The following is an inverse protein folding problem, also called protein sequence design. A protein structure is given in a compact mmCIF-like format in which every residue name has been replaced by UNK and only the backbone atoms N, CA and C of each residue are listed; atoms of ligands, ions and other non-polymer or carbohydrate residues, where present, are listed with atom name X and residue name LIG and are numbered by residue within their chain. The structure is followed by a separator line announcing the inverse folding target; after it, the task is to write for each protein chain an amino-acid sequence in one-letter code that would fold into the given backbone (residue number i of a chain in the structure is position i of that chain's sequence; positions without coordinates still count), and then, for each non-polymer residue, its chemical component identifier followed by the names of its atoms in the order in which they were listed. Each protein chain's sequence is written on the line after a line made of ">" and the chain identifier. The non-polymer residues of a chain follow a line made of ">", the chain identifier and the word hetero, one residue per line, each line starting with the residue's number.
data_IF_923749407774
#
_entry.id   IF_923749407774
#
_cell.length_a   1.000
_cell.length_b   1.000
_cell.length_c   1.000
_cell.angle_alpha   90.00
_cell.angle_beta   90.00
_cell.angle_gamma   90.00
#
_symmetry.space_group_name_H-M   'P 1'
#
loop_
_entity.id
_entity.type
_entity.pdbx_description
1 polymer ?
#
# COMPACT_ATOMS: atom_id res chain seq x y z
N UNK A 1 -11.04 18.32 -11.60
CA UNK A 1 -9.54 18.04 -11.42
C UNK A 1 -9.17 18.00 -9.73
N UNK A 2 -9.45 18.60 -8.84
CA UNK A 2 -8.93 18.91 -7.29
C UNK A 2 -8.71 16.82 -6.82
N UNK A 3 -9.70 16.31 -7.26
CA UNK A 3 -9.84 15.16 -6.69
C UNK A 3 -8.87 14.24 -7.73
N UNK A 4 -8.49 13.99 -9.24
CA UNK A 4 -7.68 13.59 -9.86
C UNK A 4 -5.57 13.97 -9.23
N UNK A 5 -5.61 15.00 -9.23
CA UNK A 5 -4.53 15.66 -8.90
C UNK A 5 -4.25 14.63 -7.20
N UNK A 6 -5.17 15.16 -6.41
CA UNK A 6 -5.03 14.64 -5.44
C UNK A 6 -4.51 13.20 -5.50
N UNK A 7 -5.26 11.99 -6.04
CA UNK A 7 -4.83 10.53 -6.53
C UNK A 7 -3.55 10.46 -7.22
N UNK A 8 -3.37 11.19 -7.90
CA UNK A 8 -1.98 11.07 -9.07
C UNK A 8 -0.87 11.48 -8.07
N UNK A 9 -0.51 12.26 -6.91
CA UNK A 9 -0.01 12.85 -5.91
C UNK A 9 0.27 11.80 -4.52
N UNK A 10 -0.82 11.12 -4.57
CA UNK A 10 -0.95 10.02 -4.12
C UNK A 10 -0.28 8.95 -4.34
N UNK A 11 -0.05 8.42 -5.43
CA UNK A 11 0.55 7.70 -6.12
C UNK A 11 1.90 7.89 -6.45
N UNK A 12 2.18 8.97 -6.82
CA UNK A 12 3.59 9.11 -6.94
C UNK A 12 4.30 8.59 -5.46
N UNK A 13 3.74 9.89 -4.24
CA UNK A 13 4.30 9.75 -3.13
C UNK A 13 4.43 8.54 -2.29
N UNK A 14 3.50 7.74 -2.75
CA UNK A 14 3.23 6.46 -2.21
C UNK A 14 4.17 5.28 -2.85
N UNK A 15 3.86 5.37 -4.13
CA UNK A 15 4.33 4.35 -5.15
C UNK A 15 6.42 4.49 -4.85
N UNK A 16 6.70 5.91 -4.84
CA UNK A 16 8.16 6.13 -4.41
C UNK A 16 8.42 5.81 -2.88
N UNK A 17 7.47 5.67 -2.01
CA UNK A 17 7.78 5.21 -0.41
C UNK A 17 8.17 3.66 -0.61
N UNK A 18 7.10 2.90 -1.60
CA UNK A 18 7.03 1.73 -1.41
C UNK A 18 8.38 1.10 -2.21
N UNK A 19 8.36 1.93 -3.74
CA UNK A 19 9.72 1.61 -4.07
C UNK A 19 11.08 1.50 -3.45
N UNK A 20 11.10 2.82 -2.69
CA UNK A 20 12.54 2.92 -1.30
C UNK A 20 12.48 1.88 -0.63
N UNK A 21 11.58 1.31 -0.47
CA UNK A 21 11.29 0.22 0.88
C UNK A 21 11.46 -0.45 0.01
N UNK A 22 11.32 -1.17 -0.83
CA UNK A 22 11.67 -2.40 -1.37
C UNK A 22 13.26 -2.50 -1.93
N UNK A 23 13.67 -1.20 -2.45
CA UNK A 23 14.92 -1.26 -2.77
C UNK A 23 16.07 -1.36 -2.14
N UNK A 24 15.70 -0.80 -0.54
CA UNK A 24 16.61 -0.70 0.74
C UNK A 24 16.60 -2.25 1.19
N UNK A 25 15.53 -2.76 1.09
CA UNK A 25 15.54 -4.31 1.28
C UNK A 25 16.24 -5.03 0.24
N UNK A 26 16.08 -4.85 -1.00
CA UNK A 26 16.94 -5.78 -2.02
C UNK A 26 18.02 -5.69 -1.47
N UNK A 27 18.70 -4.31 -1.35
CA UNK A 27 19.78 -4.12 -0.77
C UNK A 27 20.42 -4.35 0.29
N UNK A 28 19.78 -4.35 1.57
CA UNK A 28 20.01 -5.24 2.18
C UNK A 28 20.17 -6.73 2.83
N UNK A 29 19.54 -6.84 1.74
CA UNK A 29 19.63 -8.64 1.30
C UNK A 29 20.32 -9.16 0.97
N UNK A 30 21.09 -8.28 -0.23
CA UNK A 30 21.87 -9.16 -1.41
C UNK A 30 20.73 -9.98 -2.19
N UNK A 31 19.70 -9.85 -2.15
CA UNK A 31 18.87 -10.78 -3.55
C UNK A 31 18.22 -9.79 -4.23
N UNK A 32 19.03 -9.16 -5.35
CA UNK A 32 18.47 -8.57 -6.25
C UNK A 32 17.92 -9.04 -7.27
N UNK A 33 17.98 -9.98 -7.43
CA UNK A 33 16.91 -11.22 -8.40
C UNK A 33 15.29 -11.30 -7.99
N UNK A 34 15.43 -11.61 -6.81
CA UNK A 34 14.13 -11.87 -6.00
C UNK A 34 13.04 -10.95 -6.31
N UNK A 35 14.12 -9.77 -5.68
CA UNK A 35 13.36 -8.66 -5.18
C UNK A 35 12.44 -7.85 -6.58
N UNK A 36 12.61 -8.31 -8.07
CA UNK A 36 11.89 -7.56 -9.10
C UNK A 36 10.64 -8.16 -8.59
N UNK A 37 10.23 -9.21 -8.26
CA UNK A 37 9.08 -9.85 -8.20
C UNK A 37 8.56 -8.64 -6.77
N UNK A 38 8.84 -8.36 -5.86
CA UNK A 38 8.60 -7.45 -5.26
C UNK A 38 8.48 -5.95 -5.32
N UNK A 39 9.24 -5.80 -6.26
CA UNK A 39 9.16 -4.55 -6.77
C UNK A 39 8.14 -4.34 -7.90
N UNK A 40 8.10 -5.42 -8.66
CA UNK A 40 6.07 -5.59 -9.49
C UNK A 40 5.22 -5.36 -8.49
N UNK A 41 5.15 -6.71 -7.88
CA UNK A 41 4.17 -6.07 -6.52
C UNK A 41 3.94 -5.23 -6.39
N UNK A 42 4.61 -4.52 -5.67
CA UNK A 42 4.58 -3.05 -5.16
C UNK A 42 4.16 -1.98 -6.09
N UNK A 43 4.34 -2.09 -7.32
CA UNK A 43 3.47 -1.18 -8.25
C UNK A 43 2.27 -1.06 -8.48
N UNK A 44 1.89 -2.91 -8.21
CA UNK A 44 0.92 -3.60 -8.60
C UNK A 44 -0.29 -2.91 -7.07
N UNK A 45 0.16 -3.08 -6.00
CA UNK A 45 -0.49 -2.83 -5.21
C UNK A 45 -0.68 -1.00 -4.85
N UNK A 46 0.34 -0.30 -5.40
CA UNK A 46 0.09 1.23 -5.77
C UNK A 46 -0.92 1.18 -6.73
N UNK A 47 -1.27 0.97 -7.65
CA UNK A 47 -2.22 1.02 -8.72
C UNK A 47 -3.53 0.39 -8.06
N UNK A 48 -3.71 -0.77 -7.46
CA UNK A 48 -4.92 -1.02 -7.02
C UNK A 48 -5.41 0.07 -5.78
N UNK A 49 -4.86 0.56 -4.79
CA UNK A 49 -4.69 1.07 -3.78
C UNK A 49 -4.96 2.72 -4.27
N UNK A 50 -4.89 3.03 -5.02
CA UNK A 50 -4.58 4.63 -5.64
C UNK A 50 -6.19 4.32 -6.42
N UNK A 51 -6.88 3.39 -7.18
CA UNK A 51 -8.08 3.04 -7.76
C UNK A 51 -8.87 3.30 -7.02
N UNK A 52 -9.02 2.47 -5.71
CA UNK A 52 -9.83 2.35 -4.77
C UNK A 52 -10.07 3.86 -4.01
N UNK A 53 -9.08 4.55 -3.31
CA UNK A 53 -8.64 5.90 -2.95
C UNK A 53 -9.29 7.10 -3.41
N UNK A 54 -9.26 6.78 -5.25
CA UNK A 54 -9.81 7.63 -5.93
C UNK A 54 -11.60 7.33 -6.16
N UNK A 55 -11.95 5.98 -6.08
CA UNK A 55 -13.21 6.01 -6.05
C UNK A 55 -13.80 6.38 -4.90
N UNK A 56 -13.44 6.10 -3.25
CA UNK A 56 -13.71 6.88 -2.06
C UNK A 56 -13.94 8.31 -2.40
N UNK A 57 -13.47 8.92 -3.12
CA UNK A 57 -13.77 10.62 -3.05
C UNK A 57 -14.70 10.93 -3.75
N UNK A 58 -14.96 9.97 -4.22
CA UNK A 58 -16.13 10.19 -4.99
C UNK A 58 -17.80 9.95 -4.10
N UNK A 59 -17.45 9.55 -3.13
CA UNK A 59 -18.75 9.44 -1.92
C UNK A 59 -19.45 10.72 -1.72
N UNK A 60 -20.51 10.58 -0.75
CA UNK A 60 -21.08 11.40 -0.77
C UNK A 60 -20.34 12.31 0.38
N UNK A 61 -20.17 11.37 1.17
CA UNK A 61 -19.15 11.40 2.93
C UNK A 61 -17.70 11.20 2.13
N UNK A 62 -16.92 12.14 1.41
CA UNK A 62 -15.35 11.67 0.91
C UNK A 62 -14.70 11.08 2.22
N UNK A 63 -14.68 12.15 3.46
CA UNK A 63 -13.70 11.67 4.43
C UNK A 63 -14.30 10.61 4.91
N UNK A 64 -15.54 9.97 5.59
CA UNK A 64 -15.70 8.48 6.35
C UNK A 64 -15.36 7.56 5.28
N UNK A 65 -15.58 7.78 3.64
CA UNK A 65 -14.93 6.95 2.82
C UNK A 65 -14.17 6.83 2.72
N UNK A 66 -12.97 7.50 2.96
CA UNK A 66 -11.56 7.50 2.96
C UNK A 66 -11.01 6.75 4.06
N UNK A 67 -11.45 7.61 4.81
CA UNK A 67 -11.30 6.44 6.16
C UNK A 67 -11.58 5.28 6.62
N UNK A 68 -12.87 4.59 5.93
CA UNK A 68 -13.22 3.19 5.83
C UNK A 68 -12.60 2.61 5.19
N UNK A 69 -11.83 3.07 3.90
CA UNK A 69 -11.31 2.84 2.92
C UNK A 69 -9.36 2.15 3.53
N UNK A 70 -9.13 2.95 4.42
CA UNK A 70 -8.06 2.89 4.47
C UNK A 70 -8.03 1.81 5.62
N UNK A 71 -8.60 1.68 6.32
CA UNK A 71 -9.20 0.89 7.36
C UNK A 71 -9.32 -0.64 6.61
N UNK A 72 -10.09 -0.93 5.94
CA UNK A 72 -10.14 -2.06 4.80
C UNK A 72 -8.88 -2.36 4.16
N UNK A 73 -8.51 -1.65 3.21
CA UNK A 73 -7.17 -2.03 2.79
C UNK A 73 -5.88 -2.38 3.61
N UNK A 74 -5.95 -2.39 4.88
CA UNK A 74 -4.94 -2.52 5.82
C UNK A 74 -5.55 -3.98 6.23
N UNK A 75 -6.70 -3.75 6.54
CA UNK A 75 -7.20 -5.24 7.00
C UNK A 75 -6.95 -6.78 5.77
N UNK A 76 -8.00 -6.20 4.79
CA UNK A 76 -7.42 -6.84 3.59
C UNK A 76 -5.96 -7.22 3.22
N UNK A 77 -5.10 -6.55 3.32
CA UNK A 77 -3.61 -6.72 3.03
C UNK A 77 -2.89 -7.45 4.13
N UNK A 78 -3.09 -7.10 5.08
CA UNK A 78 -2.91 -8.14 6.56
C UNK A 78 -3.63 -9.55 6.17
N UNK A 79 -4.79 -9.73 5.63
CA UNK A 79 -5.17 -11.06 5.68
C UNK A 79 -4.93 -11.97 4.05
N UNK A 80 -4.36 -10.87 3.65
CA UNK A 80 -3.39 -11.87 2.21
C UNK A 80 -2.06 -12.16 2.36
N UNK A 81 -1.39 -11.16 3.79
CA UNK A 81 -0.18 -11.49 3.91
C UNK A 81 -0.05 -12.84 4.74
N UNK A 82 -0.93 -13.22 5.80
CA UNK A 82 -1.38 -14.28 6.78
C UNK A 82 -2.30 -15.09 5.10
N UNK A 83 -2.31 -15.07 4.51
CA UNK A 83 -2.39 -16.23 3.35
C UNK A 83 -1.55 -16.42 3.09
N UNK A 84 -0.57 -15.71 2.41
CA UNK A 84 0.56 -16.29 1.87
C UNK A 84 1.50 -16.86 2.93
N UNK A 85 1.85 -16.76 4.47
CA UNK A 85 2.44 -17.07 5.12
C UNK A 85 1.90 -18.23 5.35
N UNK A 86 0.46 -18.72 5.72
CA UNK A 86 0.07 -19.79 5.53
C UNK A 86 -0.25 -21.18 4.39
N UNK A 87 -0.07 -20.67 3.15
CA UNK A 87 0.59 -20.95 2.20
C UNK A 87 1.92 -21.50 2.03
N UNK A 88 3.07 -20.88 2.28
CA UNK A 88 3.94 -21.22 2.43
C UNK A 88 4.77 -22.53 3.53
N UNK A 89 3.63 -21.98 4.63
CA UNK A 89 3.85 -23.14 5.62
C UNK A 89 3.20 -24.68 5.07
N UNK A 90 1.74 -24.06 4.39
CA UNK A 90 1.13 -25.69 3.76
C UNK A 90 2.41 -26.30 3.07
N UNK A 91 2.63 -25.17 1.76
CA UNK A 91 3.59 -26.20 0.49
C UNK A 91 4.97 -26.66 0.84
N UNK A 92 5.50 -26.25 1.78
CA UNK A 92 6.93 -26.78 2.37
C UNK A 92 6.92 -26.41 3.49
N UNK A 93 6.56 -27.31 4.64
CA UNK A 93 6.85 -27.21 6.25
C UNK A 93 8.32 -28.03 7.09
N UNK A 94 9.42 -28.21 5.79
CA UNK A 94 10.69 -28.17 6.57
C UNK A 94 11.15 -26.83 6.25
N UNK A 95 11.79 -26.60 7.69
CA UNK A 95 12.62 -25.45 8.11
C UNK A 95 13.36 -24.55 7.36
N UNK A 96 14.04 -25.54 6.27
CA UNK A 96 15.21 -25.02 5.10
C UNK A 96 14.08 -24.03 4.31
N UNK A 97 12.99 -24.35 3.57
CA UNK A 97 12.12 -23.31 2.91
C UNK A 97 11.40 -22.70 3.66
N UNK A 98 10.91 -22.41 4.76
CA UNK A 98 10.78 -21.01 5.79
C UNK A 98 12.15 -20.59 5.60
N UNK A 99 13.05 -20.81 5.80
CA UNK A 99 13.68 -19.97 6.29
C UNK A 99 14.43 -19.22 4.61
N UNK A 100 14.31 -19.75 3.57
CA UNK A 100 14.16 -19.18 2.04
C UNK A 100 13.45 -18.31 2.00
N UNK A 101 12.30 -18.14 2.27
CA UNK A 101 10.79 -17.24 1.83
C UNK A 101 10.74 -16.29 2.92
N UNK A 102 11.38 -16.11 4.00
CA UNK A 102 10.76 -14.67 5.02
C UNK A 102 11.26 -13.93 4.33
N UNK A 103 12.73 -13.46 3.50
CA UNK A 103 12.90 -12.55 3.22
C UNK A 103 11.83 -12.24 2.04
N UNK A 104 11.02 -12.80 0.94
CA UNK A 104 10.12 -12.00 0.12
C UNK A 104 8.55 -11.79 1.03
N UNK A 105 8.40 -12.62 2.05
CA UNK A 105 7.35 -12.05 2.95
C UNK A 105 7.55 -10.97 3.48
N UNK A 106 8.64 -10.72 4.30
CA UNK A 106 8.90 -9.15 4.70
C UNK A 106 9.24 -8.31 3.28
N UNK A 107 10.45 -8.63 2.09
CA UNK A 107 9.96 -7.81 0.57
C UNK A 107 8.62 -7.60 0.61
N UNK A 108 7.24 -8.68 0.36
CA UNK A 108 5.81 -7.75 -0.10
C UNK A 108 5.26 -7.32 0.86
N UNK A 109 5.52 -7.48 2.24
CA UNK A 109 4.69 -6.73 3.24
C UNK A 109 5.09 -5.68 3.86
N UNK A 110 6.09 -5.17 3.82
CA UNK A 110 6.91 -3.97 4.34
C UNK A 110 6.59 -3.06 2.96
N UNK A 111 7.00 -3.05 1.66
CA UNK A 111 6.78 -2.14 0.67
C UNK A 111 5.04 -1.41 0.67
N UNK A 112 4.37 -3.26 0.69
CA UNK A 112 2.90 -2.86 0.47
C UNK A 112 2.38 -2.13 2.01
N UNK A 113 2.55 -1.93 2.80
CA UNK A 113 1.91 -1.76 4.29
C UNK A 113 2.60 -0.31 4.18
N UNK A 114 3.95 0.26 3.68
CA UNK A 114 4.65 1.78 3.46
C UNK A 114 3.59 2.74 2.71
N UNK A 115 3.56 1.85 1.25
CA UNK A 115 2.37 2.15 0.46
C UNK A 115 0.79 2.69 0.58
N UNK A 116 0.51 1.71 1.30
CA UNK A 116 -1.17 2.45 2.21
C UNK A 116 -1.02 2.89 3.05
N UNK A 117 -0.49 3.09 3.90
CA UNK A 117 -0.11 4.02 5.45
C UNK A 117 0.02 4.77 4.62
N UNK A 118 0.83 5.50 3.85
CA UNK A 118 1.70 6.85 3.23
C UNK A 118 -0.01 7.49 1.97
N UNK A 119 -0.46 6.98 1.43
CA UNK A 119 -1.07 7.01 0.49
C UNK A 119 -2.62 7.06 1.09
N UNK A 120 -3.12 6.41 2.41
CA UNK A 120 -4.00 7.08 3.46
C UNK A 120 -3.99 8.14 4.23
N UNK A 121 -2.59 8.06 4.27
CA UNK A 121 -2.71 9.74 5.46
C UNK A 121 -2.81 10.67 4.51
N UNK A 122 -2.15 10.77 3.17
CA UNK A 122 -2.02 11.65 2.12
C UNK A 122 -3.31 12.51 1.56
N UNK A 123 -4.03 11.16 1.06
CA UNK A 123 -5.41 11.25 0.99
C UNK A 123 -6.83 12.05 2.02
N UNK A 124 -6.44 11.56 2.83
CA UNK A 124 -7.24 12.01 4.06
C UNK A 124 -6.72 13.48 4.64
N UNK A 125 -5.63 13.41 4.42
CA UNK A 125 -5.14 14.96 4.70
C UNK A 125 -5.83 15.92 4.19
N UNK A 126 -5.31 15.79 2.56
CA UNK A 126 -5.89 15.90 1.32
C UNK A 126 -7.36 16.80 1.39
N UNK A 127 -8.17 15.29 1.68
CA UNK A 127 -9.69 15.57 1.49
C UNK A 127 -10.60 17.02 2.81
N UNK A 128 -9.71 16.26 4.27
CA UNK A 128 -9.82 17.00 5.46
C UNK A 128 -9.85 18.70 4.90
N UNK A 129 -8.77 19.07 4.42
CA UNK A 129 -8.39 20.60 4.15
C UNK A 129 -9.38 21.20 3.01
N UNK A 130 -9.36 20.41 2.07
CA UNK A 130 -10.73 20.54 1.08
C UNK A 130 -12.13 20.98 1.64
N UNK A 131 -12.21 20.07 3.23
CA UNK A 131 -13.53 20.44 3.13
C UNK A 131 -13.48 21.82 4.13
N UNK A 132 -12.49 21.96 5.27
CA UNK A 132 -12.31 22.88 5.99
C UNK A 132 -12.23 24.63 5.18
N UNK A 133 -11.70 24.40 3.89
CA UNK A 133 -11.70 25.99 3.15
C UNK A 133 -13.43 25.84 2.28
N UNK A 134 -14.04 24.67 2.09
CA UNK A 134 -15.77 25.58 1.81
C UNK A 134 -16.47 25.93 2.96
N UNK A 135 -16.35 25.64 4.29
CA UNK A 135 -16.77 26.22 5.10
C UNK A 135 -16.77 27.82 5.61
N UNK A 136 -15.20 27.95 5.66
CA UNK A 136 -14.50 29.18 5.70
C UNK A 136 -15.07 29.87 4.87
N UNK A 137 -15.67 29.45 3.25
CA UNK A 137 -15.83 30.82 2.14
C UNK A 137 -17.24 30.78 2.28
N UNK A 138 -18.20 30.14 3.03
CA UNK A 138 -19.76 29.88 3.08
C UNK A 138 -20.54 30.84 4.28
#
# INVERSE_FOLDING_TARGET
>A
MRKFFTSFFAFLISGLAGGLVAQELAVATGAEEEYIIVFMASVLVTCVVTFIFFVAQFQRDPLAAVNATGKWSLIVFAALLVLLVALILYSDSTSTAVKGDVPIVIGLGLPGLATIIIHWLFVRWRVRRGLVKTQVSA
#
